data_IF_842125826911
#
_entry.id   IF_842125826911
#
_cell.length_a   1.000
_cell.length_b   1.000
_cell.length_c   1.000
_cell.angle_alpha   90.00
_cell.angle_beta   90.00
_cell.angle_gamma   90.00
#
_symmetry.space_group_name_H-M   'P 1'
#
loop_
_entity.id
_entity.type
_entity.pdbx_description
1 polymer ?
#
# COMPACT_ATOMS: atom_id res chain seq x y z
N UNK A 1 23.15 5.01 -8.35
CA UNK A 1 22.80 4.09 -7.14
C UNK A 1 20.86 4.33 -6.95
N UNK A 2 20.88 2.71 -6.96
CA UNK A 2 19.62 2.19 -7.69
C UNK A 2 19.32 1.74 -5.98
N UNK A 3 18.83 2.69 -5.48
CA UNK A 3 18.45 2.14 -4.07
C UNK A 3 17.00 0.73 -4.12
N UNK A 4 17.15 -0.20 -3.84
CA UNK A 4 16.24 -1.06 -3.36
C UNK A 4 15.03 -0.49 -3.02
N UNK A 5 13.67 -0.56 -3.54
CA UNK A 5 12.43 0.06 -2.75
C UNK A 5 12.29 -0.78 -1.50
N UNK A 6 12.68 -1.97 -1.46
CA UNK A 6 12.53 -3.21 0.06
C UNK A 6 13.34 -2.20 0.84
N UNK A 7 14.78 -2.10 0.54
CA UNK A 7 15.06 -1.72 1.61
C UNK A 7 15.36 0.20 2.19
N UNK A 8 14.40 0.44 1.63
CA UNK A 8 13.54 1.98 1.14
C UNK A 8 11.87 1.69 2.19
N UNK A 9 11.81 1.03 2.48
CA UNK A 9 10.58 0.42 2.52
C UNK A 9 11.20 0.19 4.31
N UNK A 10 11.72 -0.31 4.54
CA UNK A 10 12.49 -0.77 5.65
C UNK A 10 13.21 0.00 6.62
N UNK A 11 13.58 0.94 5.84
CA UNK A 11 13.90 2.20 6.75
C UNK A 11 12.61 3.64 7.02
N UNK A 12 11.81 3.52 6.24
CA UNK A 12 10.57 4.21 6.79
C UNK A 12 9.70 3.51 7.81
N UNK A 13 9.99 1.98 7.95
CA UNK A 13 9.54 1.62 9.38
C UNK A 13 10.16 2.04 10.33
N UNK A 14 11.90 1.38 10.05
CA UNK A 14 12.48 1.80 11.17
C UNK A 14 12.40 3.05 11.74
N UNK A 15 12.19 4.60 10.88
CA UNK A 15 12.02 5.58 11.41
C UNK A 15 10.44 5.68 12.22
N UNK A 16 9.57 5.04 11.70
CA UNK A 16 8.33 4.86 12.75
C UNK A 16 8.18 5.03 14.01
N UNK A 17 8.77 3.45 14.01
CA UNK A 17 9.70 2.91 15.14
C UNK A 17 10.07 3.82 16.16
N UNK A 18 11.56 4.20 15.61
CA UNK A 18 12.00 5.11 16.47
C UNK A 18 11.48 6.62 17.29
N UNK A 19 9.78 6.97 16.39
CA UNK A 19 9.41 7.88 16.50
C UNK A 19 8.62 7.56 18.09
N UNK A 20 8.77 8.30 18.93
CA UNK A 20 8.10 8.26 20.39
C UNK A 20 6.13 8.59 19.89
N UNK A 21 5.98 7.60 20.72
CA UNK A 21 4.65 7.53 20.59
C UNK A 21 3.34 8.43 20.67
N UNK A 22 3.84 10.09 21.51
CA UNK A 22 3.24 10.72 21.96
C UNK A 22 3.13 11.59 19.92
N UNK A 23 4.19 11.37 19.52
CA UNK A 23 4.05 12.02 18.23
C UNK A 23 3.72 11.42 16.77
N UNK A 24 3.25 9.88 16.85
CA UNK A 24 2.98 9.21 16.31
C UNK A 24 1.43 9.48 15.40
N UNK A 25 1.04 10.79 16.06
CA UNK A 25 -0.32 11.17 15.63
C UNK A 25 0.16 11.93 14.57
N UNK A 26 0.97 12.98 14.81
CA UNK A 26 1.43 13.93 14.27
C UNK A 26 2.17 13.01 12.80
N UNK A 27 3.42 12.27 12.86
CA UNK A 27 3.94 11.72 12.18
C UNK A 27 3.03 11.17 10.48
N UNK A 28 1.73 10.27 11.35
CA UNK A 28 0.42 9.66 10.35
C UNK A 28 -0.73 11.04 9.80
N UNK A 29 -0.18 11.92 10.19
CA UNK A 29 -0.71 13.24 9.49
C UNK A 29 -0.23 13.29 8.51
N UNK A 30 1.53 13.83 8.44
CA UNK A 30 1.96 14.31 7.28
C UNK A 30 2.77 13.14 6.25
N UNK A 31 2.33 11.80 6.77
CA UNK A 31 2.63 10.59 5.87
C UNK A 31 1.06 10.94 5.12
N UNK A 32 -0.15 10.89 5.54
CA UNK A 32 -1.23 10.84 4.83
C UNK A 32 -1.48 12.43 3.62
N UNK A 33 -1.19 13.26 4.40
CA UNK A 33 -0.89 14.42 3.73
C UNK A 33 -0.18 14.33 2.18
N UNK A 34 0.93 14.02 2.61
CA UNK A 34 1.66 13.65 1.39
C UNK A 34 1.37 13.05 0.79
N UNK A 35 0.92 10.99 1.13
CA UNK A 35 0.29 10.63 -0.04
C UNK A 35 -0.86 11.09 -0.75
N UNK A 36 -1.60 12.29 -0.30
CA UNK A 36 -2.72 12.68 -0.79
C UNK A 36 -2.36 13.93 -1.36
N UNK A 37 -1.63 14.35 -1.50
CA UNK A 37 -0.47 15.10 -2.50
C UNK A 37 -0.25 14.56 -3.35
N UNK A 38 0.43 13.53 -3.53
CA UNK A 38 0.70 12.07 -4.15
C UNK A 38 0.22 11.98 -5.14
N UNK A 39 -1.30 11.56 -4.69
CA UNK A 39 -2.70 10.86 -5.15
C UNK A 39 -2.88 11.95 -6.27
N UNK A 40 -2.68 13.55 -6.27
CA UNK A 40 -3.69 14.61 -6.91
C UNK A 40 -2.26 14.44 -8.18
N UNK A 41 -1.66 14.10 -8.32
CA UNK A 41 -0.30 13.66 -9.84
C UNK A 41 -0.55 12.58 -9.85
N UNK A 42 -0.49 11.31 -9.08
CA UNK A 42 -0.80 10.01 -10.01
C UNK A 42 -1.91 9.64 -8.90
N UNK A 43 -2.96 9.44 -9.90
CA UNK A 43 -4.01 9.06 -8.98
C UNK A 43 -4.23 7.48 -9.05
N UNK A 44 -5.19 6.88 -7.59
CA UNK A 44 -5.25 5.65 -7.74
C UNK A 44 -6.49 5.40 -8.89
N UNK A 45 -6.21 4.20 -9.13
CA UNK A 45 -7.46 3.59 -9.95
C UNK A 45 -8.45 4.02 -9.28
N UNK A 46 -9.46 4.62 -9.70
CA UNK A 46 -11.24 4.90 -9.62
C UNK A 46 -12.00 3.93 -9.30
N UNK A 47 -12.58 3.77 -8.20
CA UNK A 47 -13.78 2.29 -8.17
C UNK A 47 -14.13 1.89 -9.02
N UNK A 48 -14.53 2.66 -10.48
CA UNK A 48 -15.25 1.79 -11.93
C UNK A 48 -13.24 1.24 -12.37
N UNK A 49 -12.64 2.02 -12.39
CA UNK A 49 -11.31 1.02 -12.90
C UNK A 49 -11.03 -0.36 -12.05
N UNK A 50 -11.20 -0.03 -11.05
CA UNK A 50 -10.84 -1.26 -10.27
C UNK A 50 -11.98 -2.34 -10.43
N UNK A 51 -13.14 -1.94 -10.68
CA UNK A 51 -14.65 -2.81 -10.87
C UNK A 51 -14.33 -3.79 -12.09
N UNK A 52 -13.61 -2.54 -13.18
CA UNK A 52 -13.86 -2.90 -14.79
C UNK A 52 -12.26 -3.51 -14.86
N UNK A 53 -11.07 -3.64 -14.08
CA UNK A 53 -10.07 -4.69 -13.74
C UNK A 53 -10.39 -6.26 -13.38
N UNK A 54 -11.06 -6.11 -11.79
CA UNK A 54 -11.87 -7.18 -11.31
C UNK A 54 -12.65 -7.80 -12.45
N UNK A 55 -13.77 -7.36 -13.12
CA UNK A 55 -14.34 -8.26 -14.27
C UNK A 55 -13.34 -8.88 -15.44
N UNK A 56 -11.91 -8.08 -15.75
CA UNK A 56 -11.60 -8.54 -16.98
C UNK A 56 -10.85 -9.92 -16.00
N UNK A 57 -10.45 -9.97 -14.94
CA UNK A 57 -9.65 -10.46 -13.98
C UNK A 57 -10.27 -12.01 -14.48
N UNK A 58 -11.72 -12.10 -13.83
CA UNK A 58 -12.53 -12.61 -13.79
C UNK A 58 -12.59 -13.74 -15.29
N UNK A 59 -12.98 -13.05 -16.55
CA UNK A 59 -13.22 -13.22 -17.29
C UNK A 59 -11.98 -14.21 -18.04
N UNK A 60 -10.68 -13.87 -17.50
CA UNK A 60 -9.38 -14.62 -17.78
C UNK A 60 -8.97 -15.85 -16.94
N UNK A 61 -10.15 -16.09 -15.76
CA UNK A 61 -10.20 -16.76 -14.86
C UNK A 61 -8.79 -16.43 -13.65
N UNK A 62 -8.37 -15.36 -13.83
CA UNK A 62 -7.02 -15.09 -12.74
C UNK A 62 -7.96 -14.86 -11.80
N UNK A 63 -8.54 -15.83 -11.02
CA UNK A 63 -9.38 -15.73 -9.50
C UNK A 63 -8.64 -16.43 -8.97
N UNK A 64 -8.70 -16.32 -7.23
CA UNK A 64 -8.16 -17.05 -6.53
C UNK A 64 -8.99 -17.22 -5.57
N UNK A 65 -9.11 -18.72 -4.32
CA UNK A 65 -10.19 -19.07 -3.74
C UNK A 65 -9.98 -18.14 -3.33
N UNK A 66 -11.18 -17.64 -1.84
CA UNK A 66 -11.11 -16.66 -1.35
C UNK A 66 -10.18 -16.90 0.77
N UNK A 67 -10.42 -18.50 0.17
CA UNK A 67 -9.39 -19.20 1.52
C UNK A 67 -8.01 -18.40 1.19
N UNK A 68 -7.69 -18.79 0.17
CA UNK A 68 -5.99 -18.17 0.25
C UNK A 68 -6.10 -16.84 0.12
N UNK A 69 -6.64 -16.07 0.68
CA UNK A 69 -6.64 -14.56 0.39
C UNK A 69 -5.57 -14.59 1.55
N UNK A 70 -5.60 -15.09 2.77
CA UNK A 70 -5.00 -14.70 4.22
C UNK A 70 -3.56 -15.37 4.17
N UNK A 71 -3.30 -16.22 3.20
CA UNK A 71 -2.16 -17.08 3.08
C UNK A 71 -0.58 -16.21 2.92
N UNK A 72 -0.65 -15.08 2.29
CA UNK A 72 0.20 -14.33 1.94
C UNK A 72 0.28 -13.41 3.02
N UNK A 73 -0.60 -13.24 3.76
CA UNK A 73 -0.82 -11.94 4.76
C UNK A 73 0.00 -12.62 5.83
N UNK A 74 0.29 -14.10 6.58
CA UNK A 74 0.55 -14.78 7.50
C UNK A 74 1.84 -15.17 7.04
N UNK A 75 2.69 -15.08 6.04
CA UNK A 75 3.70 -15.85 6.10
C UNK A 75 5.02 -14.60 6.54
N UNK A 76 5.34 -15.40 7.62
CA UNK A 76 6.12 -14.38 8.23
C UNK A 76 6.99 -13.50 7.90
#
# INVERSE_FOLDING_TARGET
MTTDITELTKQLHAEVELTPERYRPLLLRLVHSFREGIEEDEPWPTAEESLREGLRDMKAGRVYPIDTLWDRVNAD
#
